data_IF_661991694271
#
_entry.id   IF_661991694271
#
_cell.length_a   1.000
_cell.length_b   1.000
_cell.length_c   1.000
_cell.angle_alpha   90.00
_cell.angle_beta   90.00
_cell.angle_gamma   90.00
#
_symmetry.space_group_name_H-M   'P 1'
#
loop_
_entity.id
_entity.type
_entity.pdbx_description
1 polymer ?
#
# COMPACT_ATOMS: atom_id res chain seq x y z
N UNK A 1 -7.30 6.99 -18.53
CA UNK A 1 -5.53 7.08 -18.19
C UNK A 1 -4.83 6.15 -19.40
N UNK A 2 -4.30 6.31 -20.04
CA UNK A 2 -3.44 6.08 -21.43
C UNK A 2 -2.52 5.54 -20.51
N UNK A 3 -2.48 3.80 -20.73
CA UNK A 3 -1.15 3.38 -20.19
C UNK A 3 0.35 3.53 -20.46
N UNK A 4 0.50 4.47 -21.05
CA UNK A 4 1.45 5.58 -21.41
C UNK A 4 2.18 6.53 -20.61
N UNK A 5 1.15 7.35 -19.84
CA UNK A 5 0.86 7.59 -18.56
C UNK A 5 0.69 6.99 -17.43
N UNK A 6 1.56 5.90 -17.21
CA UNK A 6 1.24 4.85 -15.56
C UNK A 6 2.71 5.02 -15.32
N UNK A 7 2.71 4.85 -13.95
CA UNK A 7 4.16 5.39 -13.38
C UNK A 7 4.11 4.04 -12.68
N UNK A 8 5.30 3.48 -12.47
CA UNK A 8 5.54 2.43 -11.56
C UNK A 8 6.39 2.71 -10.53
N UNK A 9 6.00 2.57 -9.29
CA UNK A 9 6.60 2.62 -8.40
C UNK A 9 6.84 1.04 -7.19
N UNK A 10 7.78 1.15 -6.25
CA UNK A 10 8.46 0.33 -5.47
C UNK A 10 7.96 0.23 -4.11
N UNK A 11 7.28 -0.68 -3.22
CA UNK A 11 6.82 -0.67 -2.35
C UNK A 11 8.63 -1.39 -1.02
N UNK A 12 8.72 -0.62 0.00
CA UNK A 12 10.00 -1.21 0.67
C UNK A 12 9.65 -2.32 1.54
N UNK A 13 8.26 -2.86 2.03
CA UNK A 13 7.79 -4.13 2.41
C UNK A 13 8.90 -5.58 2.28
N UNK A 14 9.33 -5.35 0.20
CA UNK A 14 10.23 -6.28 0.24
C UNK A 14 11.24 -6.70 0.64
N UNK A 15 12.00 -5.37 1.48
CA UNK A 15 13.08 -5.63 2.50
C UNK A 15 12.60 -5.58 3.98
N UNK A 16 11.54 -5.02 4.42
CA UNK A 16 10.84 -5.06 5.52
C UNK A 16 10.63 -6.74 6.35
N UNK A 17 10.35 -7.09 5.42
CA UNK A 17 9.74 -8.58 4.91
C UNK A 17 10.66 -9.70 6.30
N UNK A 18 12.23 -8.90 5.70
CA UNK A 18 13.58 -9.54 5.53
C UNK A 18 13.79 -9.74 7.23
N UNK A 19 13.26 -8.91 8.08
CA UNK A 19 13.62 -8.33 9.90
C UNK A 19 15.30 -7.99 10.05
N UNK A 20 15.75 -9.02 11.18
CA UNK A 20 16.72 -8.75 10.83
C UNK A 20 18.13 -8.72 9.96
N UNK A 21 17.84 -9.76 8.80
CA UNK A 21 18.68 -9.99 7.66
C UNK A 21 18.92 -8.93 7.06
N UNK A 22 17.77 -7.99 7.08
CA UNK A 22 18.13 -6.57 6.51
C UNK A 22 19.19 -5.90 7.22
N UNK A 23 20.08 -5.59 7.12
CA UNK A 23 20.59 -4.97 7.72
C UNK A 23 21.24 -3.19 6.63
N UNK A 24 20.88 -2.98 6.10
CA UNK A 24 20.66 -1.58 4.96
C UNK A 24 19.64 -0.82 5.83
N UNK A 25 19.53 0.72 5.66
CA UNK A 25 18.74 1.14 5.78
C UNK A 25 17.81 2.24 4.29
N UNK A 26 17.57 3.49 4.99
CA UNK A 26 16.19 3.82 3.66
C UNK A 26 17.44 4.63 2.38
N UNK A 27 18.72 4.50 2.56
CA UNK A 27 19.42 5.02 1.58
C UNK A 27 19.67 3.74 0.09
N UNK A 28 19.52 2.70 0.94
CA UNK A 28 20.18 1.26 0.43
C UNK A 28 19.10 1.42 -0.62
N UNK A 29 17.68 1.39 0.16
CA UNK A 29 16.18 1.30 -0.53
C UNK A 29 16.06 2.17 -1.84
N UNK A 30 16.10 3.24 -1.49
CA UNK A 30 16.79 4.69 -2.34
C UNK A 30 17.28 4.20 -3.61
N UNK A 31 18.56 3.25 -3.48
CA UNK A 31 19.10 2.87 -4.47
C UNK A 31 18.97 1.65 -5.25
N UNK A 32 18.49 1.01 -4.28
CA UNK A 32 17.84 -0.45 -5.25
C UNK A 32 17.13 -0.52 -5.88
N UNK A 33 16.11 0.82 -5.47
CA UNK A 33 14.39 0.90 -6.38
C UNK A 33 14.65 2.13 -7.54
N UNK A 34 15.70 2.96 -7.21
CA UNK A 34 16.11 3.94 -8.48
C UNK A 34 17.10 3.06 -9.57
N UNK A 35 17.95 2.50 -9.21
CA UNK A 35 18.66 1.39 -9.86
C UNK A 35 17.41 0.10 -10.42
N UNK A 36 16.61 -0.18 -10.04
CA UNK A 36 15.62 -1.21 -10.43
C UNK A 36 14.79 -0.38 -11.65
N UNK A 37 14.73 0.99 -11.79
CA UNK A 37 14.63 2.11 -12.97
C UNK A 37 12.85 2.41 -12.79
N UNK A 38 12.57 2.03 -11.26
CA UNK A 38 11.33 2.89 -10.58
C UNK A 38 11.51 4.16 -10.77
N UNK A 39 10.11 5.23 -10.89
CA UNK A 39 9.74 6.50 -11.08
C UNK A 39 9.29 6.75 -9.77
N UNK A 40 9.03 5.64 -8.63
CA UNK A 40 8.61 6.37 -7.10
C UNK A 40 8.70 5.24 -6.13
N UNK A 41 8.45 5.39 -5.19
CA UNK A 41 9.05 4.78 -3.86
C UNK A 41 7.44 4.90 -2.90
N UNK A 42 7.07 3.54 -2.62
CA UNK A 42 6.47 3.89 -1.41
C UNK A 42 7.30 3.01 -0.34
N UNK A 43 6.99 4.19 0.93
CA UNK A 43 8.08 4.07 1.83
C UNK A 43 7.28 3.31 3.48
N UNK A 44 7.75 2.65 4.33
CA UNK A 44 6.71 2.35 5.70
C UNK A 44 7.82 3.22 6.95
N UNK A 45 6.98 3.28 7.24
CA UNK A 45 6.64 3.49 9.14
C UNK A 45 8.16 2.81 9.77
N UNK A 46 8.54 1.92 9.71
CA UNK A 46 9.73 0.88 9.90
C UNK A 46 10.65 1.13 9.19
N UNK A 47 10.62 1.33 8.36
CA UNK A 47 12.17 1.61 6.75
C UNK A 47 12.16 2.95 6.57
N UNK A 48 11.69 4.24 6.95
CA UNK A 48 11.89 5.65 6.92
C UNK A 48 13.45 5.95 7.47
N UNK A 49 13.70 5.03 8.59
CA UNK A 49 15.24 5.12 9.40
C UNK A 49 15.41 6.49 9.69
N UNK A 50 16.66 7.00 9.50
CA UNK A 50 17.11 8.81 9.88
C UNK A 50 16.40 9.53 9.00
N UNK A 51 15.59 9.57 8.19
CA UNK A 51 14.51 10.18 7.49
C UNK A 51 13.15 10.85 8.41
N UNK A 52 12.75 9.75 9.20
CA UNK A 52 11.67 10.05 10.12
C UNK A 52 11.60 11.65 10.78
N UNK A 53 10.74 11.92 10.64
CA UNK A 53 10.69 13.93 10.96
C UNK A 53 11.63 14.41 9.92
N UNK A 54 11.99 14.22 8.91
CA UNK A 54 13.04 15.15 8.02
C UNK A 54 12.67 15.38 6.79
N UNK A 55 11.34 15.41 6.61
CA UNK A 55 10.78 15.57 4.82
C UNK A 55 11.77 16.12 3.90
N UNK A 56 12.35 17.54 4.66
CA UNK A 56 13.15 17.47 3.57
C UNK A 56 14.59 17.54 2.86
N UNK A 57 15.23 16.06 4.18
CA UNK A 57 16.14 15.53 3.86
C UNK A 57 15.89 14.41 2.71
N UNK A 58 14.48 13.58 3.20
CA UNK A 58 13.95 13.01 2.53
C UNK A 58 13.65 13.30 1.11
N UNK A 59 13.02 14.03 1.04
CA UNK A 59 13.04 14.83 -0.67
C UNK A 59 13.93 15.06 -1.47
N UNK A 60 15.36 15.64 -0.85
CA UNK A 60 16.34 15.84 -0.93
C UNK A 60 17.01 14.70 -1.87
N UNK A 61 17.30 13.11 -1.07
CA UNK A 61 17.76 11.99 -1.38
C UNK A 61 16.58 11.20 -2.30
N UNK A 62 15.33 11.46 -2.86
CA UNK A 62 14.52 11.35 -3.18
C UNK A 62 15.01 12.02 -4.65
N UNK A 63 14.70 12.71 -4.63
CA UNK A 63 14.98 13.73 -5.68
C UNK A 63 16.69 13.36 -6.86
N UNK A 64 17.91 13.53 -5.43
CA UNK A 64 18.86 12.97 -6.34
C UNK A 64 18.62 11.86 -6.81
N UNK A 65 18.33 10.42 -6.72
CA UNK A 65 17.97 9.81 -7.45
C UNK A 65 16.69 9.47 -8.28
N UNK A 66 15.92 10.87 -8.58
CA UNK A 66 15.60 10.48 -9.48
C UNK A 66 13.88 9.70 -9.17
N UNK A 67 13.50 9.62 -7.81
CA UNK A 67 12.55 9.12 -7.34
C UNK A 67 11.39 9.93 -6.82
N UNK A 68 10.06 9.47 -6.76
CA UNK A 68 8.76 10.27 -6.22
C UNK A 68 8.51 9.93 -5.11
N UNK A 69 7.78 10.40 -3.94
CA UNK A 69 7.35 9.68 -2.95
C UNK A 69 5.85 9.36 -3.45
N UNK A 70 5.61 7.77 -3.34
CA UNK A 70 4.41 7.32 -4.20
C UNK A 70 2.94 7.55 -2.87
N UNK A 71 3.14 7.05 -1.47
CA UNK A 71 2.90 6.91 -0.50
C UNK A 71 3.54 6.42 0.57
N UNK A 72 3.32 7.85 1.94
CA UNK A 72 3.95 6.70 3.29
C UNK A 72 2.80 5.96 3.88
N UNK A 73 3.60 4.58 4.42
CA UNK A 73 2.56 3.57 4.63
C UNK A 73 2.91 3.17 6.06
N UNK A 74 1.75 3.01 6.73
CA UNK A 74 1.99 2.98 8.35
C UNK A 74 1.21 1.56 9.03
N UNK A 75 1.49 1.45 9.95
CA UNK A 75 0.58 0.08 10.69
C UNK A 75 0.32 0.70 11.87
N UNK A 76 -0.32 -0.17 12.82
CA UNK A 76 -0.29 0.02 14.38
C UNK A 76 -0.31 -1.42 15.29
N UNK A 77 0.30 -1.15 15.60
CA UNK A 77 0.42 -2.45 16.96
C UNK A 77 -1.27 -2.22 17.26
N UNK A 78 -2.02 -1.58 17.67
CA UNK A 78 -3.52 -1.91 18.18
C UNK A 78 -4.31 -2.39 17.05
N UNK A 79 -3.49 -2.65 16.09
CA UNK A 79 -4.67 -3.41 14.66
C UNK A 79 -5.33 -2.28 14.75
N UNK A 80 -5.44 -0.98 15.15
CA UNK A 80 -6.68 -0.11 15.10
C UNK A 80 -8.16 -0.35 15.34
N UNK A 81 -8.02 -1.45 15.93
CA UNK A 81 -9.22 -2.45 16.60
C UNK A 81 -9.40 -2.37 18.29
N UNK A 82 -8.84 -1.56 18.53
CA UNK A 82 -9.03 -1.08 20.01
C UNK A 82 -8.74 0.27 20.61
N UNK A 83 -10.26 0.13 21.35
CA UNK A 83 -10.96 1.66 21.42
C UNK A 83 -10.34 2.68 22.46
N UNK A 84 -9.39 1.94 23.25
CA UNK A 84 -8.40 3.34 24.38
C UNK A 84 -7.05 3.59 23.54
N UNK A 85 -6.97 2.77 22.18
CA UNK A 85 -6.06 3.11 21.67
C UNK A 85 -5.94 4.43 19.96
N UNK A 86 -6.93 4.67 20.34
CA UNK A 86 -7.98 5.60 18.88
C UNK A 86 -6.75 6.47 18.42
N UNK A 87 -6.55 7.12 19.97
CA UNK A 87 -5.66 8.63 20.31
C UNK A 87 -4.43 8.19 19.88
N UNK A 88 -3.75 7.09 20.44
CA UNK A 88 -2.41 7.02 20.02
C UNK A 88 -2.51 6.66 18.41
N UNK A 89 -2.82 6.06 17.38
CA UNK A 89 -3.20 5.98 16.63
C UNK A 89 -3.55 6.94 15.43
N UNK A 90 -4.46 8.03 15.85
CA UNK A 90 -4.50 9.34 15.22
C UNK A 90 -3.44 10.30 14.96
N UNK A 91 -2.90 10.14 16.25
CA UNK A 91 -1.62 10.80 16.82
C UNK A 91 -0.07 10.32 15.41
N UNK A 92 0.02 9.11 15.59
CA UNK A 92 0.61 8.55 14.83
C UNK A 92 0.48 8.96 13.27
N UNK A 93 -1.32 8.56 12.95
CA UNK A 93 -1.83 8.87 11.38
C UNK A 93 -0.80 10.77 11.26
N UNK A 94 -1.66 11.77 12.14
CA UNK A 94 -1.06 12.81 12.09
C UNK A 94 0.67 13.41 11.48
N UNK A 95 1.24 12.66 12.87
CA UNK A 95 2.86 12.84 12.33
C UNK A 95 3.06 12.62 10.65
N UNK A 96 2.53 10.85 10.13
CA UNK A 96 2.64 10.86 8.84
C UNK A 96 2.17 11.68 7.78
N UNK A 97 0.51 12.13 7.84
CA UNK A 97 0.40 13.00 7.11
C UNK A 97 0.58 14.29 7.15
N UNK A 98 1.68 14.99 8.25
CA UNK A 98 2.82 15.74 8.04
C UNK A 98 3.95 15.86 7.38
N UNK A 99 4.12 15.00 7.48
CA UNK A 99 5.30 14.05 6.79
C UNK A 99 4.52 14.15 5.27
N UNK A 100 3.78 13.88 4.81
CA UNK A 100 3.22 13.29 3.35
C UNK A 100 3.16 14.40 2.92
N UNK A 101 2.35 15.67 3.48
CA UNK A 101 2.27 16.70 3.14
C UNK A 101 3.31 17.59 2.30
N UNK A 102 4.47 17.24 2.69
CA UNK A 102 6.23 18.12 2.05
C UNK A 102 5.97 17.61 0.88
N UNK A 103 5.33 16.88 0.62
CA UNK A 103 5.54 15.58 -0.95
C UNK A 103 4.43 16.08 -1.91
N UNK A 104 4.19 16.53 -2.71
CA UNK A 104 3.15 17.11 -3.84
C UNK A 104 2.66 15.40 -4.32
N UNK A 105 1.67 15.42 -4.29
CA UNK A 105 0.72 14.29 -5.13
C UNK A 105 1.16 12.76 -4.00
N UNK A 106 2.01 12.71 -2.94
CA UNK A 106 2.19 11.53 -2.35
C UNK A 106 0.64 11.23 -1.02
N UNK A 107 0.75 10.04 -0.65
CA UNK A 107 -0.80 10.04 -0.20
C UNK A 107 -0.05 9.11 1.08
N UNK A 108 -0.85 8.88 2.15
CA UNK A 108 -0.81 7.79 3.41
C UNK A 108 -1.39 6.90 3.22
N UNK A 109 -0.80 5.65 2.87
CA UNK A 109 -1.35 4.36 3.21
C UNK A 109 -1.40 3.51 4.44
N UNK A 110 -3.10 3.62 5.20
CA UNK A 110 -2.81 3.28 6.42
C UNK A 110 -3.03 1.28 6.00
N UNK A 111 -2.60 0.46 6.84
CA UNK A 111 -2.28 -0.88 6.97
C UNK A 111 -3.74 -1.33 6.93
N UNK A 112 -4.35 -2.81 6.74
CA UNK A 112 -5.11 -3.20 7.30
C UNK A 112 -5.71 -3.27 8.55
N UNK A 113 -6.92 -3.00 9.09
CA UNK A 113 -7.41 -3.61 10.56
C UNK A 113 -7.00 -4.71 10.78
N UNK A 114 -6.65 -4.78 12.14
CA UNK A 114 -6.22 -6.32 12.72
C UNK A 114 -7.45 -6.49 14.07
N UNK A 115 -7.68 -7.79 14.25
CA UNK A 115 -8.45 -7.86 15.48
C UNK A 115 -6.94 -8.64 17.16
N UNK A 116 -6.65 -7.84 17.10
CA UNK A 116 -5.41 -8.09 18.50
C UNK A 116 -6.14 -8.40 19.77
N UNK A 117 -7.57 -8.41 19.94
CA UNK A 117 -8.34 -8.44 21.27
C UNK A 117 -9.53 -8.98 21.13
N UNK A 118 -9.77 -9.94 22.22
CA UNK A 118 -11.06 -10.34 22.09
C UNK A 118 -12.11 -9.30 22.04
N UNK A 119 -13.51 -9.82 21.65
CA UNK A 119 -14.73 -9.10 21.86
C UNK A 119 -15.51 -9.66 20.31
N UNK A 120 -16.50 -8.72 19.89
CA UNK A 120 -17.31 -8.65 18.81
C UNK A 120 -16.57 -8.57 17.73
N UNK A 121 -16.62 -8.82 16.59
CA UNK A 121 -15.88 -8.27 15.21
C UNK A 121 -16.65 -7.36 14.73
N UNK A 122 -17.91 -7.53 14.90
CA UNK A 122 -18.61 -5.86 14.36
C UNK A 122 -18.17 -4.88 15.03
N UNK A 123 -17.85 -4.46 16.47
CA UNK A 123 -17.38 -3.38 16.97
C UNK A 123 -15.77 -3.15 16.55
N UNK A 124 -15.36 -4.59 16.48
CA UNK A 124 -13.83 -4.14 15.71
C UNK A 124 -14.05 -3.15 14.51
N UNK A 125 -14.79 -3.57 13.43
CA UNK A 125 -14.94 -3.03 12.05
C UNK A 125 -15.28 -1.29 12.61
N UNK A 126 -16.21 -1.22 13.68
CA UNK A 126 -16.95 -0.17 13.71
C UNK A 126 -15.85 1.08 14.72
N UNK A 127 -14.64 0.18 15.23
CA UNK A 127 -13.42 1.36 15.77
C UNK A 127 -12.54 1.25 14.71
N UNK A 128 -12.18 0.02 13.96
CA UNK A 128 -11.42 0.52 12.75
C UNK A 128 -12.00 1.95 12.04
N UNK A 129 -12.83 1.36 11.13
CA UNK A 129 -13.85 2.41 10.55
C UNK A 129 -13.54 3.89 11.40
N UNK A 130 -13.89 4.47 12.81
CA UNK A 130 -13.99 5.53 13.24
C UNK A 130 -12.41 5.81 12.94
N UNK A 131 -11.36 5.26 13.47
CA UNK A 131 -9.78 5.88 13.20
C UNK A 131 -9.53 6.17 11.87
N UNK A 132 -9.84 5.21 10.69
CA UNK A 132 -10.13 5.44 9.26
C UNK A 132 -10.48 7.11 8.63
N UNK A 133 -11.66 7.36 9.10
CA UNK A 133 -12.26 7.92 9.11
C UNK A 133 -11.97 9.67 9.78
N UNK A 134 -11.35 9.53 10.86
CA UNK A 134 -10.84 10.17 11.65
C UNK A 134 -9.40 11.24 10.74
N UNK A 135 -9.03 10.27 10.54
CA UNK A 135 -6.68 10.05 9.43
C UNK A 135 -7.75 10.23 8.04
N UNK A 136 -8.30 10.63 7.34
CA UNK A 136 -9.17 10.98 6.22
C UNK A 136 -9.44 12.09 6.48
N UNK A 137 -10.29 13.07 7.91
CA UNK A 137 -10.40 14.17 7.90
C UNK A 137 -9.20 14.97 8.52
N UNK A 138 -8.03 14.49 8.90
CA UNK A 138 -6.76 14.95 8.89
C UNK A 138 -5.93 15.07 7.66
N UNK A 139 -5.91 13.98 7.07
CA UNK A 139 -5.40 14.22 6.00
C UNK A 139 -6.23 15.39 4.98
N UNK A 140 -7.73 15.41 4.53
CA UNK A 140 -8.23 16.79 3.97
C UNK A 140 -7.52 17.80 4.18
N UNK A 141 -7.33 17.88 5.87
CA UNK A 141 -7.06 19.00 6.63
C UNK A 141 -6.13 19.63 5.86
N UNK A 142 -5.14 18.67 5.54
CA UNK A 142 -3.37 18.58 5.13
C UNK A 142 -3.22 18.64 3.77
N UNK A 143 -4.35 18.49 3.30
CA UNK A 143 -4.29 18.28 1.37
C UNK A 143 -3.49 17.08 0.53
N UNK A 144 -3.37 16.10 2.23
CA UNK A 144 -2.83 14.61 1.69
C UNK A 144 -4.28 13.69 1.76
N UNK A 145 -4.21 13.13 0.96
CA UNK A 145 -5.20 11.83 0.55
C UNK A 145 -4.67 10.27 1.58
N UNK A 146 -5.52 9.95 2.22
CA UNK A 146 -5.37 8.80 3.24
C UNK A 146 -6.35 8.10 2.41
N UNK A 147 -5.60 6.61 2.03
CA UNK A 147 -6.34 5.44 2.40
C UNK A 147 -6.16 4.05 2.82
N UNK A 148 -6.88 3.10 2.92
CA UNK A 148 -6.61 2.26 3.23
C UNK A 148 -6.25 0.97 2.80
N UNK A 149 -5.16 -0.07 2.82
CA UNK A 149 -4.44 -1.19 2.36
C UNK A 149 -4.98 -2.46 2.68
N UNK A 150 -5.30 -3.46 2.24
CA UNK A 150 -5.60 -4.64 2.33
C UNK A 150 -4.71 -5.41 3.15
N UNK A 151 -5.03 -6.71 4.01
CA UNK A 151 -3.94 -7.79 4.30
C UNK A 151 -4.50 -9.34 3.97
N UNK A 152 -3.65 -9.87 3.72
CA UNK A 152 -4.27 -11.59 3.95
C UNK A 152 -3.71 -12.30 4.77
N UNK A 153 -3.64 -11.77 5.83
CA UNK A 153 -2.59 -11.86 6.90
C UNK A 153 -3.56 -12.46 8.32
N UNK A 154 -3.29 -13.42 9.18
CA UNK A 154 -4.58 -13.42 10.37
C UNK A 154 -5.21 -12.54 11.14
N UNK A 155 -6.75 -12.45 11.23
CA UNK A 155 -7.59 -11.34 12.31
C UNK A 155 -7.45 -10.36 11.46
N UNK A 156 -7.22 -10.22 10.17
CA UNK A 156 -7.51 -8.67 8.67
C UNK A 156 -8.89 -9.04 9.21
N UNK A 157 -9.46 -7.45 9.06
CA UNK A 157 -11.02 -6.98 8.45
C UNK A 157 -10.80 -6.76 7.02
N UNK A 158 -9.78 -6.94 6.08
CA UNK A 158 -9.88 -6.57 4.92
C UNK A 158 -9.27 -8.00 4.03
N UNK A 159 -9.94 -9.06 3.97
CA UNK A 159 -9.74 -9.98 3.88
C UNK A 159 -10.69 -10.80 2.75
N UNK A 160 -11.89 -11.03 3.10
CA UNK A 160 -12.70 -11.78 2.22
C UNK A 160 -13.20 -10.43 1.61
N UNK A 161 -14.70 -10.86 0.53
CA UNK A 161 -15.43 -9.91 0.30
C UNK A 161 -16.62 -9.43 1.27
N UNK A 162 -16.93 -9.93 2.21
CA UNK A 162 -17.78 -9.87 3.34
C UNK A 162 -17.38 -8.48 3.90
N UNK A 163 -16.18 -8.94 4.50
CA UNK A 163 -15.19 -7.45 5.43
C UNK A 163 -15.04 -6.91 4.10
N UNK A 164 -14.59 -6.62 2.78
CA UNK A 164 -14.89 -5.35 2.30
C UNK A 164 -16.09 -4.69 2.06
N UNK A 165 -17.14 -5.49 1.92
CA UNK A 165 -18.80 -4.98 2.23
C UNK A 165 -18.36 -4.12 3.19
N UNK A 166 -18.16 -4.85 4.58
CA UNK A 166 -18.40 -4.35 5.86
C UNK A 166 -17.62 -2.90 6.24
N UNK A 167 -16.36 -3.08 5.57
CA UNK A 167 -15.99 -1.70 6.27
C UNK A 167 -15.74 -0.99 5.11
N UNK A 168 -16.00 -1.14 3.82
CA UNK A 168 -16.36 0.04 3.05
C UNK A 168 -18.05 0.60 3.13
N UNK A 169 -18.82 0.03 4.19
CA UNK A 169 -19.73 0.35 4.32
C UNK A 169 -20.20 1.45 5.36
N UNK A 170 -19.05 1.62 6.29
CA UNK A 170 -18.79 2.48 7.41
C UNK A 170 -17.75 3.75 6.72
N UNK A 171 -17.18 3.02 5.61
CA UNK A 171 -15.86 4.78 5.47
C UNK A 171 -16.25 5.82 4.40
N UNK A 172 -16.60 6.97 4.94
CA UNK A 172 -16.76 8.13 3.90
C UNK A 172 -15.69 7.89 3.04
N UNK A 173 -16.42 7.78 1.78
CA UNK A 173 -15.55 8.01 0.41
C UNK A 173 -14.82 8.95 -0.07
N UNK A 174 -15.80 10.15 0.81
CA UNK A 174 -14.34 11.12 0.22
C UNK A 174 -13.60 11.82 1.60
N UNK A 175 -13.28 10.84 2.43
CA UNK A 175 -12.02 10.85 3.33
C UNK A 175 -11.27 10.11 3.25
N UNK A 176 -11.56 8.74 2.68
CA UNK A 176 -11.14 7.58 2.88
C UNK A 176 -11.06 6.62 1.27
N UNK A 177 -9.89 6.76 0.15
CA UNK A 177 -9.57 6.47 -0.12
C UNK A 177 -9.07 4.37 -0.30
N UNK A 178 -8.75 3.47 -1.04
CA UNK A 178 -8.65 2.27 -1.26
C UNK A 178 -7.68 1.93 -1.88
N UNK A 179 -6.25 1.23 -1.51
CA UNK A 179 -5.60 0.51 -2.21
C UNK A 179 -5.45 -0.52 -2.35
N UNK A 180 -5.96 -1.13 -4.03
CA UNK A 180 -6.39 -2.68 -3.76
C UNK A 180 -5.06 -3.14 -3.87
N UNK A 181 -4.96 -4.50 -3.30
CA UNK A 181 -3.46 -5.26 -3.69
C UNK A 181 -4.08 -6.51 -3.96
N UNK A 182 -3.58 -6.85 -5.33
CA UNK A 182 -3.84 -8.04 -5.98
C UNK A 182 -3.67 -9.44 -5.85
N UNK A 183 -2.18 -9.52 -4.73
CA UNK A 183 -1.76 -10.56 -4.15
C UNK A 183 -2.40 -10.45 -2.74
N UNK A 184 -3.08 -9.68 -2.10
CA UNK A 184 -4.39 -9.97 -0.97
C UNK A 184 -5.91 -10.30 -1.29
N UNK A 185 -5.97 -9.81 -2.26
CA UNK A 185 -7.85 -9.72 -3.03
C UNK A 185 -7.45 -11.19 -3.25
N UNK A 186 -6.64 -11.75 -4.41
CA UNK A 186 -6.70 -13.20 -4.68
C UNK A 186 -6.67 -14.46 -3.26
N UNK A 187 -5.54 -13.96 -2.67
CA UNK A 187 -5.14 -14.80 -1.31
C UNK A 187 -7.01 -15.13 -0.83
N UNK A 188 -7.50 -13.69 -0.60
CA UNK A 188 -9.16 -13.66 0.03
C UNK A 188 -9.81 -14.41 -0.64
N UNK A 189 -9.70 -15.21 -2.07
CA UNK A 189 -10.25 -15.66 -2.72
C UNK A 189 -11.72 -15.12 -3.69
N UNK A 190 -10.94 -13.53 -3.96
CA UNK A 190 -12.34 -12.77 -4.30
C UNK A 190 -11.83 -12.62 -5.82
N UNK A 191 -13.13 -12.75 -6.39
CA UNK A 191 -13.35 -11.93 -7.58
C UNK A 191 -12.30 -10.75 -8.45
N UNK A 192 -11.09 -10.75 -8.68
CA UNK A 192 -10.47 -9.72 -8.98
C UNK A 192 -10.89 -8.46 -9.71
N UNK A 193 -11.46 -9.07 -10.86
CA UNK A 193 -12.47 -7.59 -11.54
C UNK A 193 -13.60 -7.50 -10.95
N UNK A 194 -14.05 -8.43 -10.26
CA UNK A 194 -15.77 -8.07 -9.53
C UNK A 194 -15.37 -6.91 -8.71
N UNK A 195 -14.16 -7.16 -7.67
CA UNK A 195 -13.67 -6.84 -6.62
C UNK A 195 -13.58 -4.89 -6.80
N UNK A 196 -12.39 -5.15 -8.37
CA UNK A 196 -12.12 -3.88 -8.47
C UNK A 196 -13.55 -3.04 -9.14
N UNK A 197 -14.11 -3.58 -9.87
CA UNK A 197 -14.78 -2.35 -10.63
C UNK A 197 -16.13 -2.08 -9.70
N UNK A 198 -16.26 -2.77 -8.30
CA UNK A 198 -17.32 -2.97 -7.23
C UNK A 198 -16.95 -1.13 -6.46
N UNK A 199 -15.47 -1.27 -6.00
CA UNK A 199 -15.14 -1.04 -5.32
C UNK A 199 -14.34 0.41 -6.13
N UNK A 200 -14.48 0.75 -7.25
CA UNK A 200 -13.48 1.86 -7.92
C UNK A 200 -13.40 2.64 -7.82
N UNK A 201 -14.28 3.59 -6.96
CA UNK A 201 -14.28 4.77 -6.81
C UNK A 201 -13.46 5.06 -5.92
N UNK A 202 -12.97 4.21 -5.21
CA UNK A 202 -12.25 4.54 -3.92
C UNK A 202 -11.04 4.02 -4.13
N UNK A 203 -10.58 3.61 -5.54
CA UNK A 203 -9.26 3.72 -5.57
C UNK A 203 -8.51 4.77 -6.22
N UNK A 204 -7.16 4.73 -5.28
CA UNK A 204 -6.18 5.66 -5.58
C UNK A 204 -4.37 5.49 -5.99
N UNK A 205 -4.40 4.70 -5.99
CA UNK A 205 -3.47 3.44 -6.77
C UNK A 205 -3.67 2.18 -6.36
N UNK A 206 -2.56 1.63 -7.20
CA UNK A 206 -2.88 -0.08 -7.12
C UNK A 206 -1.39 -0.68 -6.68
N UNK A 207 -1.70 -1.66 -5.28
CA UNK A 207 -0.25 -2.53 -5.67
C UNK A 207 -0.69 -3.83 -6.20
N UNK A 208 0.53 -4.06 -7.06
CA UNK A 208 0.45 -5.01 -8.06
C UNK A 208 1.77 -6.68 -7.72
N UNK A 209 0.90 -7.04 -6.83
CA UNK A 209 1.54 -8.37 -6.57
C UNK A 209 0.85 -9.75 -6.97
N UNK A 210 1.55 -10.52 -7.18
CA UNK A 210 1.24 -11.89 -7.70
C UNK A 210 0.93 -13.24 -6.68
N UNK A 211 0.51 -14.21 -7.13
CA UNK A 211 -0.20 -15.58 -6.45
C UNK A 211 0.29 -16.64 -7.09
N UNK A 212 0.99 -17.64 -6.70
CA UNK A 212 0.78 -18.89 -7.40
C UNK A 212 -0.68 -19.83 -7.20
N UNK A 213 -1.16 -20.57 -7.93
CA UNK A 213 -2.72 -21.00 -7.66
C UNK A 213 -2.95 -21.92 -6.41
N UNK A 214 -1.84 -21.67 -5.61
CA UNK A 214 -2.40 -22.70 -4.38
C UNK A 214 -1.88 -21.21 -3.45
N UNK A 215 -2.12 -20.25 -3.70
CA UNK A 215 -2.00 -18.71 -2.90
C UNK A 215 -0.98 -18.32 -2.17
N UNK A 216 0.76 -18.65 -2.56
CA UNK A 216 1.87 -18.78 -2.41
C UNK A 216 2.17 -17.39 -2.95
N UNK A 217 3.20 -16.54 -2.57
CA UNK A 217 3.51 -15.16 -3.20
C UNK A 217 4.53 -15.87 -4.52
N UNK A 218 4.40 -15.20 -5.39
CA UNK A 218 5.02 -15.14 -6.53
C UNK A 218 5.44 -14.32 -7.14
N UNK A 219 6.53 -14.17 -8.23
CA UNK A 219 7.41 -13.17 -8.65
C UNK A 219 6.00 -12.28 -9.75
N UNK A 220 5.66 -11.76 -10.11
CA UNK A 220 4.68 -10.87 -10.67
C UNK A 220 4.44 -11.59 -12.31
N UNK A 221 3.88 -12.22 -12.77
CA UNK A 221 3.79 -12.35 -14.21
C UNK A 221 4.02 -13.36 -13.77
N UNK A 222 4.28 -14.44 -12.98
CA UNK A 222 4.56 -15.59 -12.86
C UNK A 222 3.40 -16.54 -11.71
N UNK A 223 2.41 -16.18 -11.11
CA UNK A 223 1.13 -16.72 -10.74
C UNK A 223 -0.16 -16.19 -11.35
N UNK A 224 -0.89 -15.98 -11.10
CA UNK A 224 -2.57 -15.78 -11.88
C UNK A 224 -3.01 -14.89 -11.74
N UNK A 225 -2.15 -13.71 -11.35
CA UNK A 225 -3.07 -12.44 -11.57
C UNK A 225 -3.56 -12.29 -12.89
N UNK A 226 -4.54 -11.63 -13.60
CA UNK A 226 -4.38 -10.93 -14.99
C UNK A 226 -4.18 -9.33 -14.21
N UNK A 227 -2.86 -9.24 -14.47
CA UNK A 227 -2.53 -7.99 -14.52
C UNK A 227 -2.55 -7.29 -15.34
N UNK A 228 -2.95 -7.46 -16.85
CA UNK A 228 -3.28 -6.60 -17.82
C UNK A 228 -4.76 -6.02 -17.60
N UNK A 229 -5.91 -6.90 -17.04
CA UNK A 229 -7.06 -6.59 -16.69
C UNK A 229 -7.15 -5.85 -15.58
N UNK A 230 -6.66 -5.72 -14.48
CA UNK A 230 -6.31 -5.22 -13.32
C UNK A 230 -5.88 -3.51 -13.79
N UNK A 231 -4.61 -3.71 -14.53
CA UNK A 231 -4.19 -2.06 -15.64
C UNK A 231 -5.60 -1.54 -16.24
N UNK A 232 -5.95 -2.50 -17.26
CA UNK A 232 -7.46 -1.75 -17.65
C UNK A 232 -8.43 -1.31 -16.49
N UNK A 233 -8.78 -1.80 -15.80
CA UNK A 233 -9.94 -1.76 -14.77
C UNK A 233 -9.62 -0.08 -13.68
N UNK A 234 -7.85 -0.30 -13.28
CA UNK A 234 -7.83 0.95 -12.59
C UNK A 234 -7.54 2.12 -13.25
N UNK A 235 -7.02 2.06 -14.73
CA UNK A 235 -6.90 3.38 -15.69
C UNK A 235 -8.32 3.68 -15.79
N UNK A 236 -9.41 3.26 -15.66
CA UNK A 236 -10.69 3.60 -15.88
C UNK A 236 -11.52 3.88 -14.57
N UNK A 237 -10.84 3.98 -13.20
CA UNK A 237 -11.57 4.42 -12.16
C UNK A 237 -11.28 6.12 -11.46
N UNK A 238 -11.98 6.32 -11.35
CA UNK A 238 -12.02 7.88 -11.74
C UNK A 238 -11.35 8.94 -10.36
N UNK A 239 -10.66 7.87 -9.65
CA UNK A 239 -9.92 8.29 -8.51
C UNK A 239 -8.64 7.56 -8.58
N UNK A 240 -8.42 7.73 -9.35
CA UNK A 240 -6.83 6.51 -9.58
C UNK A 240 -5.84 7.53 -9.98
N UNK A 241 -4.24 7.60 -9.35
CA UNK A 241 -3.50 9.07 -9.64
C UNK A 241 -2.58 7.96 -10.72
N UNK A 242 -2.63 7.11 -11.19
CA UNK A 242 -1.45 7.11 -12.21
C UNK A 242 -0.45 5.78 -11.52
N UNK A 243 0.06 5.48 -10.72
CA UNK A 243 0.64 4.48 -10.15
C UNK A 243 0.47 2.97 -9.67
N UNK A 244 1.27 2.93 -10.15
CA UNK A 244 1.11 1.22 -10.01
C UNK A 244 2.51 1.03 -9.06
N UNK A 245 2.32 0.31 -7.81
CA UNK A 245 3.21 -0.05 -6.97
C UNK A 245 3.54 -1.46 -7.17
N UNK A 246 4.57 -1.85 -6.95
CA UNK A 246 5.10 -3.29 -7.31
C UNK A 246 5.22 -3.45 -5.79
N UNK A 247 4.69 -4.42 -5.08
CA UNK A 247 4.64 -5.24 -4.10
C UNK A 247 5.66 -6.41 -3.94
N UNK A 248 6.50 -6.97 -3.32
CA UNK A 248 7.02 -8.08 -3.49
C UNK A 248 7.53 -8.99 -2.34
N UNK A 249 7.05 -10.32 -1.88
CA UNK A 249 7.03 -11.27 -1.13
C UNK A 249 7.57 -12.39 -1.13
N UNK A 250 7.88 -13.16 -2.50
CA UNK A 250 8.03 -14.55 -2.75
C UNK A 250 9.54 -14.81 -2.34
N UNK A 251 9.99 -16.09 -2.07
CA UNK A 251 10.70 -16.92 -1.70
C UNK A 251 12.09 -15.84 -2.68
N UNK A 252 11.90 -16.27 -3.81
CA UNK A 252 13.28 -15.24 -4.25
C UNK A 252 13.28 -13.64 -3.66
N UNK A 253 12.05 -12.70 -3.98
CA UNK A 253 12.38 -11.60 -3.64
C UNK A 253 13.35 -12.22 -1.59
N UNK A 254 12.66 -12.95 -1.14
CA UNK A 254 13.73 -13.28 0.41
C UNK A 254 15.33 -13.58 0.20
N UNK A 255 15.30 -14.31 -1.01
CA UNK A 255 17.04 -14.27 -1.01
C UNK A 255 17.62 -13.66 -1.85
N UNK A 256 17.04 -12.73 -2.60
CA UNK A 256 17.57 -11.41 -3.59
C UNK A 256 16.81 -10.36 -3.78
N UNK A 257 16.39 -9.76 -2.79
CA UNK A 257 14.94 -8.48 -3.08
C UNK A 257 15.29 -7.23 -4.10
N UNK A 258 16.87 -7.24 -4.41
CA UNK A 258 17.01 -6.31 -4.94
C UNK A 258 17.17 -6.77 -7.05
N UNK A 259 17.70 -7.78 -6.88
CA UNK A 259 17.39 -8.62 -7.84
C UNK A 259 15.94 -8.60 -8.04
N UNK A 260 14.81 -9.50 -7.36
CA UNK A 260 13.28 -9.81 -7.78
C UNK A 260 12.74 -8.02 -7.80
N UNK A 261 13.26 -6.87 -7.28
CA UNK A 261 12.12 -5.59 -7.69
C UNK A 261 12.67 -5.18 -9.14
N UNK A 262 13.95 -5.14 -9.36
CA UNK A 262 14.41 -5.17 -10.88
C UNK A 262 13.79 -6.04 -11.84
N UNK A 263 13.47 -7.30 -11.61
CA UNK A 263 12.91 -8.72 -12.56
C UNK A 263 11.65 -7.83 -12.88
N UNK A 264 10.67 -7.81 -11.64
CA UNK A 264 9.64 -7.22 -11.90
C UNK A 264 8.95 -5.91 -12.32
N UNK A 265 10.01 -5.25 -12.52
CA UNK A 265 9.94 -3.89 -13.01
C UNK A 265 10.36 -4.13 -14.70
N UNK A 266 11.09 -5.18 -14.62
CA UNK A 266 11.33 -5.56 -16.41
C UNK A 266 9.74 -6.07 -16.53
N UNK A 267 9.28 -6.85 -16.16
CA UNK A 267 7.75 -7.53 -16.26
C UNK A 267 6.67 -6.58 -16.21
N UNK A 268 7.18 -5.74 -16.05
CA UNK A 268 5.99 -4.27 -16.06
C UNK A 268 6.24 -3.58 -17.34
N UNK A 269 7.51 -3.70 -17.94
CA UNK A 269 7.98 -2.67 -18.95
C UNK A 269 7.18 -3.60 -20.15
N UNK A 270 6.69 -5.13 -20.23
CA UNK A 270 6.29 -5.92 -20.98
C UNK A 270 4.65 -5.72 -21.08
N UNK A 271 4.35 -4.97 -20.38
CA UNK A 271 3.09 -4.43 -19.77
C UNK A 271 2.50 -3.02 -20.19
N UNK A 272 3.70 -2.26 -21.17
CA UNK A 272 3.68 -0.96 -21.35
C UNK A 272 3.80 0.02 -20.50
N UNK A 273 4.14 -0.22 -19.14
CA UNK A 273 3.96 0.75 -17.97
C UNK A 273 5.96 0.85 -17.90
#
# INVERSE_FOLDING_TARGET
MNVKDLKVGCQTFTWEMLGDRFGGGPDDLIKAISDGGYAGIEITDTMIGRYAGKPAEFAAALKASGLMLVSFAFGSKSGFTLNEKIGEDLETAGRWIDFAAAFPGALVSMGSATVVSDGPRDDKFAIAAEVYNKAGELGRKAGVQVAVHPSSHHNTLLFDRADYDRIFSLLDPSLVGWVPDTGHILRGRQDMADTLTTYRDRIRYVHLKDVDANGSWAMLGQGVCDTAKVIEIASAAPNFNGWLVLEEESETAAADPAGAVKTNRQTMRGYGA
#
